data_IF_459779508520
#
_entry.id   IF_459779508520
#
_cell.length_a   1.000
_cell.length_b   1.000
_cell.length_c   1.000
_cell.angle_alpha   90.00
_cell.angle_beta   90.00
_cell.angle_gamma   90.00
#
_symmetry.space_group_name_H-M   'P 1'
#
loop_
_entity.id
_entity.type
_entity.pdbx_description
1 polymer ?
#
# COMPACT_ATOMS: atom_id res chain seq x y z
N UNK A 1 2.39 9.97 -20.62
CA UNK A 1 3.36 11.06 -19.99
C UNK A 1 5.12 10.53 -20.40
N UNK A 2 5.75 11.45 -20.17
CA UNK A 2 7.59 10.47 -19.67
C UNK A 2 7.94 11.21 -18.87
N UNK A 3 7.26 10.82 -17.81
CA UNK A 3 8.12 11.50 -16.03
C UNK A 3 9.38 11.85 -16.40
N UNK A 4 9.94 10.99 -17.15
CA UNK A 4 11.47 10.94 -17.17
C UNK A 4 11.84 12.32 -17.48
N UNK A 5 11.54 13.10 -18.50
CA UNK A 5 11.88 14.11 -19.06
C UNK A 5 11.25 15.51 -18.26
N UNK A 6 10.32 15.55 -17.51
CA UNK A 6 10.03 16.49 -16.56
C UNK A 6 10.43 16.39 -15.47
N UNK A 7 10.76 15.14 -15.01
CA UNK A 7 11.87 14.81 -13.69
C UNK A 7 13.29 15.59 -14.19
N UNK A 8 13.82 15.26 -14.95
CA UNK A 8 14.37 16.25 -15.68
C UNK A 8 14.84 17.83 -15.11
N UNK A 9 13.65 18.21 -15.97
CA UNK A 9 13.64 19.77 -16.24
C UNK A 9 13.12 20.12 -14.82
N UNK A 10 12.50 19.54 -14.23
CA UNK A 10 12.12 19.93 -12.42
C UNK A 10 13.30 20.26 -11.41
N UNK A 11 14.30 19.44 -12.12
CA UNK A 11 15.93 18.94 -11.16
C UNK A 11 16.82 20.08 -11.59
N UNK A 12 16.65 20.35 -13.05
CA UNK A 12 16.68 22.06 -13.39
C UNK A 12 16.61 23.11 -12.62
N UNK A 13 15.25 22.95 -12.39
CA UNK A 13 14.41 24.10 -11.57
C UNK A 13 15.20 24.34 -10.13
N UNK A 14 15.53 23.11 -9.36
CA UNK A 14 16.12 22.96 -7.84
C UNK A 14 17.52 23.02 -8.35
N UNK A 15 17.96 23.53 -9.22
CA UNK A 15 19.65 24.20 -9.52
C UNK A 15 20.47 22.79 -9.35
N UNK A 16 19.99 21.79 -10.18
CA UNK A 16 21.56 20.68 -9.74
C UNK A 16 21.84 20.75 -11.31
N UNK A 17 23.21 20.11 -11.21
CA UNK A 17 24.36 20.36 -12.38
C UNK A 17 23.95 18.90 -13.23
N UNK A 18 23.77 19.27 -14.73
CA UNK A 18 23.44 18.49 -15.59
C UNK A 18 24.29 16.85 -15.39
N UNK A 19 25.51 16.98 -14.80
CA UNK A 19 26.30 15.67 -14.40
C UNK A 19 25.31 15.27 -13.17
N UNK A 20 25.20 15.49 -12.49
CA UNK A 20 23.89 15.00 -11.64
C UNK A 20 22.94 14.72 -11.57
N UNK A 21 21.97 15.44 -12.42
CA UNK A 21 20.82 15.02 -13.15
C UNK A 21 21.08 13.46 -14.23
N UNK A 22 21.96 13.64 -14.48
CA UNK A 22 22.27 12.45 -15.82
C UNK A 22 22.60 11.08 -14.68
N UNK A 23 23.20 11.16 -13.74
CA UNK A 23 23.38 10.02 -13.15
C UNK A 23 22.17 9.66 -12.54
N UNK A 24 21.53 10.42 -11.79
CA UNK A 24 20.12 10.40 -11.05
C UNK A 24 19.23 9.81 -11.95
N UNK A 25 18.90 9.86 -13.36
CA UNK A 25 18.48 9.67 -14.36
C UNK A 25 18.77 8.21 -14.69
N UNK A 26 20.07 8.22 -14.73
CA UNK A 26 20.54 6.67 -15.21
C UNK A 26 20.44 5.63 -13.93
N UNK A 27 20.66 6.13 -12.76
CA UNK A 27 20.33 5.24 -11.80
C UNK A 27 18.85 4.43 -11.62
N UNK A 28 17.71 5.60 -11.66
CA UNK A 28 16.67 5.31 -11.02
C UNK A 28 16.14 4.51 -12.83
N UNK A 29 16.44 5.04 -14.07
CA UNK A 29 16.02 3.94 -15.14
C UNK A 29 16.50 2.59 -15.08
N UNK A 30 17.93 2.95 -14.54
CA UNK A 30 18.51 1.10 -15.21
C UNK A 30 18.15 0.62 -13.36
N UNK A 31 19.45 0.86 -12.77
CA UNK A 31 19.97 -0.59 -11.70
C UNK A 31 18.76 -0.54 -11.09
N UNK A 32 17.78 1.03 -10.19
CA UNK A 32 17.03 0.72 -9.12
C UNK A 32 15.92 0.37 -10.11
N UNK A 33 15.34 0.68 -11.39
CA UNK A 33 13.85 0.06 -11.92
C UNK A 33 14.62 -1.88 -12.11
N UNK A 34 16.06 -1.92 -12.28
CA UNK A 34 16.02 -3.78 -12.64
C UNK A 34 15.99 -4.47 -11.28
N UNK A 35 16.78 -3.61 -10.28
CA UNK A 35 16.60 -4.82 -8.60
C UNK A 35 14.84 -4.35 -8.26
N UNK A 36 14.28 -4.03 -8.49
CA UNK A 36 12.76 -3.47 -8.49
C UNK A 36 12.14 -4.43 -9.14
N UNK A 37 12.01 -5.45 -10.41
CA UNK A 37 11.66 -6.12 -11.29
C UNK A 37 12.35 -7.32 -10.82
N UNK A 38 13.51 -7.60 -10.54
CA UNK A 38 14.04 -8.79 -10.13
C UNK A 38 13.68 -9.27 -9.20
N UNK A 39 13.74 -8.33 -7.98
CA UNK A 39 12.94 -8.26 -6.89
C UNK A 39 11.69 -8.52 -6.61
N UNK A 40 10.97 -8.33 -7.74
CA UNK A 40 9.23 -8.32 -7.70
C UNK A 40 8.41 -7.40 -6.86
N UNK A 41 9.26 -6.31 -7.06
CA UNK A 41 8.88 -4.90 -6.28
C UNK A 41 7.74 -4.53 -6.96
N UNK A 42 8.10 -3.89 -8.55
CA UNK A 42 7.33 -3.71 -9.28
C UNK A 42 7.69 -4.14 -10.83
N UNK A 43 7.03 -4.47 -12.25
CA UNK A 43 7.13 -4.32 -12.56
C UNK A 43 7.48 -3.70 -14.05
N UNK A 44 6.91 -2.47 -13.19
CA UNK A 44 7.33 -1.37 -14.31
C UNK A 44 8.52 0.12 -14.39
N UNK A 45 8.53 0.42 -14.52
CA UNK A 45 9.90 1.72 -14.02
C UNK A 45 9.72 2.77 -13.67
N UNK A 46 10.54 2.78 -12.54
CA UNK A 46 10.36 3.87 -11.51
C UNK A 46 9.57 4.93 -12.25
N UNK A 47 10.43 5.48 -13.47
CA UNK A 47 9.67 6.62 -14.21
C UNK A 47 8.30 6.37 -14.56
N UNK A 48 8.03 5.53 -14.88
CA UNK A 48 6.32 4.92 -15.12
C UNK A 48 5.56 5.25 -13.96
N UNK A 49 5.94 5.48 -13.03
CA UNK A 49 5.48 5.46 -11.10
C UNK A 49 5.12 6.97 -11.42
N UNK A 50 3.55 7.46 -11.12
CA UNK A 50 2.81 8.49 -11.27
C UNK A 50 2.29 8.99 -9.95
N UNK A 51 1.56 7.79 -9.30
CA UNK A 51 1.40 7.84 -7.91
C UNK A 51 2.35 8.03 -6.84
N UNK A 52 2.29 9.18 -5.83
CA UNK A 52 3.47 9.81 -5.05
C UNK A 52 3.11 8.51 -3.93
N UNK A 53 2.22 7.74 -3.61
CA UNK A 53 2.18 6.82 -2.48
C UNK A 53 2.47 5.45 -2.94
N UNK A 54 2.34 5.42 -3.74
CA UNK A 54 2.78 3.92 -4.59
C UNK A 54 3.97 4.18 -4.80
N UNK A 55 4.70 5.05 -4.85
CA UNK A 55 6.10 5.32 -5.27
C UNK A 55 7.03 5.31 -3.79
N UNK A 56 6.38 5.93 -2.34
CA UNK A 56 7.01 5.55 -1.26
C UNK A 56 7.08 4.07 -1.14
N UNK A 57 5.60 3.48 -1.24
CA UNK A 57 5.87 2.31 -0.88
C UNK A 57 6.80 1.22 -1.58
N UNK A 58 7.34 1.53 -2.87
CA UNK A 58 8.21 0.92 -3.62
C UNK A 58 9.28 1.18 -2.97
N UNK A 59 9.71 2.63 -3.07
CA UNK A 59 11.12 2.97 -1.93
C UNK A 59 11.18 2.56 -0.76
N UNK A 60 10.24 2.54 -0.07
CA UNK A 60 10.36 1.83 1.13
C UNK A 60 10.53 0.25 0.76
N UNK A 61 10.12 -0.36 0.55
CA UNK A 61 10.70 -2.23 0.22
C UNK A 61 12.00 -1.92 -0.43
N UNK A 62 12.23 -1.25 -1.80
CA UNK A 62 13.54 -1.11 -1.96
C UNK A 62 14.60 -0.99 -1.39
N UNK A 63 14.80 0.35 -0.34
CA UNK A 63 15.53 0.52 0.58
C UNK A 63 16.19 -0.18 1.69
N UNK A 64 15.25 -1.16 1.47
CA UNK A 64 15.30 -2.52 2.73
C UNK A 64 16.13 -3.87 1.82
N UNK A 65 15.87 -4.18 0.58
CA UNK A 65 16.50 -5.00 0.21
C UNK A 65 18.36 -4.83 0.52
N UNK A 66 18.74 -5.83 0.46
CA UNK A 66 20.27 -6.08 0.72
C UNK A 66 21.02 -5.61 -0.35
N UNK A 67 20.95 -5.98 -1.63
CA UNK A 67 21.26 -5.54 -3.15
C UNK A 67 21.43 -4.21 -3.08
N UNK A 68 20.12 -3.06 -2.42
CA UNK A 68 20.07 -2.20 -2.68
C UNK A 68 20.65 -1.43 -1.67
N UNK A 69 21.69 -1.56 -0.65
CA UNK A 69 21.88 -1.34 1.00
C UNK A 69 23.45 -1.52 -0.16
N UNK A 70 23.89 -2.67 -0.18
CA UNK A 70 25.17 -2.86 -0.37
C UNK A 70 25.45 -1.60 -1.67
N UNK A 71 24.26 -1.39 -2.86
CA UNK A 71 24.88 -0.66 -3.96
C UNK A 71 24.84 0.68 -3.81
N UNK A 72 23.85 1.47 -2.61
CA UNK A 72 23.63 2.15 -2.18
C UNK A 72 25.11 3.03 -1.53
N UNK A 73 25.70 2.00 -0.74
CA UNK A 73 27.13 2.05 -0.14
C UNK A 73 27.86 2.04 -1.09
N UNK A 74 27.94 1.65 -1.99
CA UNK A 74 29.30 1.51 -3.03
C UNK A 74 29.13 2.98 -3.76
N UNK A 75 27.47 3.21 -4.29
CA UNK A 75 27.63 4.60 -4.83
C UNK A 75 27.41 6.18 -3.93
N UNK A 76 28.02 5.70 -2.66
CA UNK A 76 28.04 6.86 -1.46
C UNK A 76 26.79 7.80 -1.69
N UNK A 77 25.87 6.76 -0.94
CA UNK A 77 24.44 7.33 -1.14
C UNK A 77 23.96 8.00 -2.34
N UNK A 78 24.34 8.06 -2.87
CA UNK A 78 23.86 8.66 -4.44
C UNK A 78 22.20 8.54 -4.78
N UNK A 79 21.79 6.78 -4.81
CA UNK A 79 21.07 6.05 -5.10
C UNK A 79 19.29 6.79 -4.21
N UNK A 80 19.97 6.86 -2.63
CA UNK A 80 18.56 6.97 -2.36
C UNK A 80 18.58 8.64 -2.33
N UNK A 81 19.30 9.48 -2.60
CA UNK A 81 19.52 10.82 -3.01
C UNK A 81 18.92 10.76 -4.63
N UNK A 82 18.87 10.21 -5.17
CA UNK A 82 18.18 10.17 -6.88
C UNK A 82 16.73 9.95 -6.77
N UNK A 83 16.15 8.54 -5.46
CA UNK A 83 15.19 8.51 -4.69
C UNK A 83 14.29 9.69 -4.26
N UNK A 84 15.31 10.23 -3.41
CA UNK A 84 14.65 11.04 -2.92
C UNK A 84 14.44 12.13 -3.72
N UNK A 85 14.80 12.75 -4.76
CA UNK A 85 14.30 13.55 -5.80
C UNK A 85 13.31 13.55 -6.46
N UNK A 86 13.34 12.28 -6.88
CA UNK A 86 11.72 11.55 -7.27
C UNK A 86 10.51 11.45 -6.53
N UNK A 87 11.08 11.39 -5.41
CA UNK A 87 9.73 11.38 -4.20
C UNK A 87 9.51 12.73 -3.98
N UNK A 88 10.16 13.76 -4.57
CA UNK A 88 10.18 15.49 -4.24
C UNK A 88 9.25 15.67 -5.26
N UNK A 89 9.97 15.16 -6.37
CA UNK A 89 9.15 15.60 -7.66
C UNK A 89 7.33 15.37 -8.44
N UNK A 90 7.17 13.82 -7.34
CA UNK A 90 6.26 13.06 -6.98
C UNK A 90 4.82 13.86 -6.55
N UNK A 91 5.90 14.17 -5.55
CA UNK A 91 5.09 15.27 -4.34
C UNK A 91 4.70 16.45 -5.06
N UNK A 92 5.50 17.43 -5.57
CA UNK A 92 4.83 18.72 -6.00
C UNK A 92 3.87 18.47 -7.02
N UNK A 93 3.91 17.51 -8.38
CA UNK A 93 3.21 17.26 -9.10
C UNK A 93 1.86 17.11 -8.59
N UNK A 94 1.46 16.19 -7.53
CA UNK A 94 0.22 15.60 -6.44
C UNK A 94 -0.28 16.49 -6.32
N UNK A 95 0.51 17.80 -5.68
CA UNK A 95 0.41 18.86 -4.79
C UNK A 95 -0.56 19.95 -6.02
N UNK A 96 0.57 19.34 -6.71
CA UNK A 96 0.07 20.82 -8.06
C UNK A 96 -1.39 20.55 -9.04
N UNK A 97 -1.80 18.99 -8.90
CA UNK A 97 -2.69 18.32 -9.29
C UNK A 97 -3.91 18.95 -8.61
N UNK A 98 -3.64 18.31 -6.94
CA UNK A 98 -4.93 18.32 -6.15
C UNK A 98 -5.14 19.79 -6.00
N UNK A 99 -4.52 20.96 -6.49
CA UNK A 99 -4.91 22.26 -6.13
C UNK A 99 -5.31 22.97 -7.71
N UNK A 100 -5.58 22.05 -8.85
CA UNK A 100 -5.84 22.19 -10.24
C UNK A 100 -7.31 20.98 -9.80
N UNK A 101 -7.92 20.37 -9.27
CA UNK A 101 -8.98 19.65 -9.39
C UNK A 101 -10.21 19.98 -8.48
N UNK A 102 -10.65 21.08 -8.87
CA UNK A 102 -11.82 22.02 -8.23
C UNK A 102 -12.19 22.17 -10.03
N UNK A 103 -11.78 21.06 -11.54
CA UNK A 103 -13.09 21.64 -12.49
C UNK A 103 -12.16 20.37 -13.68
N UNK A 104 -13.23 19.71 -13.62
CA UNK A 104 -12.78 18.80 -15.23
C UNK A 104 -12.11 17.43 -14.55
N UNK A 105 -13.10 16.30 -14.37
CA UNK A 105 -12.58 15.30 -15.53
C UNK A 105 -13.71 13.90 -15.43
N UNK A 106 -14.11 13.25 -15.56
CA UNK A 106 -15.17 11.67 -15.47
C UNK A 106 -15.14 11.10 -15.91
N UNK A 107 -14.73 11.11 -17.21
CA UNK A 107 -14.49 9.61 -18.18
C UNK A 107 -13.43 8.68 -18.00
N UNK A 108 -12.16 9.87 -18.08
CA UNK A 108 -10.40 9.15 -17.68
C UNK A 108 -10.50 8.30 -17.07
N UNK A 109 -11.05 8.86 -15.88
CA UNK A 109 -11.13 8.31 -13.78
C UNK A 109 -11.32 6.83 -13.80
N UNK A 110 -12.43 6.58 -14.28
CA UNK A 110 -12.89 4.82 -14.05
C UNK A 110 -12.28 3.93 -14.84
N UNK A 111 -11.64 3.82 -16.36
CA UNK A 111 -10.74 3.06 -16.67
C UNK A 111 -9.55 3.07 -15.73
N UNK A 112 -8.96 4.10 -15.33
CA UNK A 112 -7.51 3.96 -14.63
C UNK A 112 -7.72 3.98 -13.39
N UNK A 113 -9.03 4.43 -12.69
CA UNK A 113 -9.60 3.65 -11.15
C UNK A 113 -9.68 2.18 -11.07
N UNK A 114 -10.13 1.32 -12.17
CA UNK A 114 -9.92 -0.15 -12.06
C UNK A 114 -8.96 -0.70 -12.34
N UNK A 115 -8.26 -0.18 -13.11
CA UNK A 115 -6.50 -1.04 -13.03
C UNK A 115 -5.78 -0.39 -11.95
N UNK A 116 -6.26 0.58 -11.67
CA UNK A 116 -5.16 1.02 -10.08
C UNK A 116 -5.94 0.48 -9.02
N UNK A 117 -7.26 0.04 -8.96
CA UNK A 117 -7.76 -0.68 -7.98
C UNK A 117 -7.13 -1.43 -7.92
N UNK A 118 -6.78 -2.54 -8.84
CA UNK A 118 -5.99 -3.77 -8.80
C UNK A 118 -4.78 -3.77 -8.51
N UNK A 119 -4.13 -2.84 -8.98
CA UNK A 119 -2.80 -2.73 -8.68
C UNK A 119 -2.81 -2.39 -6.95
N UNK A 120 -3.52 -1.41 -6.46
CA UNK A 120 -3.42 -1.25 -5.50
C UNK A 120 -3.79 -1.97 -4.16
N UNK A 121 -4.89 -3.29 -4.56
CA UNK A 121 -5.32 -4.58 -4.11
C UNK A 121 -3.74 -5.48 -3.87
N UNK A 122 -3.47 -5.63 -4.75
CA UNK A 122 -2.63 -6.77 -5.35
C UNK A 122 -1.46 -6.28 -4.28
N UNK A 123 -0.85 -4.91 -4.08
CA UNK A 123 0.38 -4.59 -3.57
C UNK A 123 -0.33 -4.45 -1.70
N UNK A 124 -1.33 -3.88 -1.54
CA UNK A 124 -2.09 -3.83 -0.31
C UNK A 124 -1.63 -5.51 0.41
N UNK A 125 -2.27 -6.48 -0.21
CA UNK A 125 -2.40 -7.70 -0.45
C UNK A 125 -0.80 -8.38 -0.27
N UNK A 126 0.00 -7.61 -0.91
CA UNK A 126 1.62 -8.38 -0.76
C UNK A 126 2.33 -7.60 0.32
N UNK A 127 1.66 -6.26 0.99
CA UNK A 127 1.73 -5.83 2.16
C UNK A 127 1.98 -6.52 3.63
N UNK A 128 0.09 -7.03 3.67
CA UNK A 128 -0.28 -7.77 4.12
C UNK A 128 0.17 -9.25 4.35
N UNK A 129 0.61 -9.35 3.43
CA UNK A 129 1.38 -10.80 3.39
C UNK A 129 2.77 -10.95 4.42
N UNK A 130 3.40 -9.79 3.93
CA UNK A 130 5.03 -9.53 4.85
C UNK A 130 4.52 -9.30 6.28
N UNK A 131 3.53 -8.30 6.50
CA UNK A 131 3.01 -8.35 7.93
C UNK A 131 2.42 -9.53 9.01
N UNK A 132 1.34 -9.83 8.52
CA UNK A 132 0.73 -10.74 9.49
C UNK A 132 1.50 -12.42 9.29
N UNK A 133 2.45 -12.78 7.96
CA UNK A 133 2.99 -13.96 7.59
C UNK A 133 1.68 -15.33 7.55
N UNK A 134 1.05 -14.89 8.25
CA UNK A 134 -0.41 -15.90 8.07
C UNK A 134 -1.58 -15.23 8.36
N UNK A 135 -2.52 -15.88 8.38
CA UNK A 135 -4.22 -15.55 8.79
C UNK A 135 -4.10 -15.20 10.25
N UNK A 136 -4.63 -13.67 10.23
CA UNK A 136 -4.86 -13.06 11.65
C UNK A 136 -5.14 -13.48 12.65
N UNK A 137 -5.91 -14.54 12.68
CA UNK A 137 -6.67 -15.46 13.42
C UNK A 137 -6.38 -16.51 13.78
N UNK A 138 -6.36 -17.24 12.72
CA UNK A 138 -5.64 -18.46 12.83
C UNK A 138 -4.00 -18.78 12.55
N UNK A 139 -3.05 -18.12 12.02
CA UNK A 139 -2.11 -18.40 12.10
C UNK A 139 -1.68 -19.19 10.77
N UNK A 140 -2.69 -19.62 10.00
CA UNK A 140 -2.72 -20.27 8.86
C UNK A 140 -1.80 -19.77 7.48
N UNK A 141 -0.70 -20.53 7.34
CA UNK A 141 0.22 -19.78 6.50
C UNK A 141 0.56 -20.06 4.62
N UNK A 142 -0.85 -20.95 4.51
CA UNK A 142 -1.07 -20.73 2.55
C UNK A 142 -1.89 -19.83 2.25
N UNK A 143 -0.81 -18.98 1.56
CA UNK A 143 -0.87 -17.82 1.19
C UNK A 143 -2.50 -17.88 -0.28
N UNK A 144 -2.79 -18.42 -0.71
CA UNK A 144 -4.11 -18.95 -1.59
C UNK A 144 -5.06 -19.06 -0.66
N UNK A 145 -5.20 -19.14 0.05
CA UNK A 145 -6.35 -19.39 0.56
C UNK A 145 -6.60 -18.05 1.77
N UNK A 146 -5.86 -17.36 1.73
CA UNK A 146 -5.80 -16.19 2.86
C UNK A 146 -6.24 -14.89 1.40
N UNK A 147 -7.25 -14.10 2.54
CA UNK A 147 -7.77 -12.54 1.59
C UNK A 147 -7.34 -11.32 2.19
N UNK A 148 -6.65 -10.47 1.76
CA UNK A 148 -6.23 -9.23 2.17
C UNK A 148 -7.97 -8.37 2.50
N UNK A 149 -8.34 -8.44 3.57
CA UNK A 149 -9.48 -7.57 4.01
C UNK A 149 -9.26 -6.39 4.65
N UNK A 150 -9.74 -4.85 4.14
CA UNK A 150 -9.96 -3.58 4.72
C UNK A 150 -10.89 -3.65 6.24
N UNK A 151 -10.41 -3.12 7.24
CA UNK A 151 -10.88 -2.82 8.28
C UNK A 151 -12.03 -1.93 7.95
N UNK A 152 -11.65 -0.37 7.25
CA UNK A 152 -12.15 0.84 7.02
C UNK A 152 -12.68 0.29 4.89
N UNK A 153 -13.26 0.09 4.62
CA UNK A 153 -13.97 -0.69 3.24
C UNK A 153 -13.20 0.77 2.52
N UNK A 154 -12.60 -0.04 1.32
CA UNK A 154 -11.53 0.47 0.30
C UNK A 154 -12.79 1.92 -0.52
N UNK A 155 -13.83 1.54 -0.24
CA UNK A 155 -15.16 2.87 -0.98
C UNK A 155 -15.51 4.43 0.01
N UNK A 156 -14.92 4.06 1.27
CA UNK A 156 -14.95 5.38 2.20
C UNK A 156 -13.65 5.74 2.75
N UNK A 157 -12.51 5.11 2.12
CA UNK A 157 -11.26 5.15 2.82
C UNK A 157 -10.94 5.96 1.46
N UNK A 158 -9.56 6.96 2.28
CA UNK A 158 -8.93 8.24 1.38
C UNK A 158 -7.98 6.99 0.76
N UNK A 159 -7.14 7.51 -0.12
CA UNK A 159 -5.81 6.69 -0.87
C UNK A 159 -5.15 6.46 -0.03
N UNK A 160 -4.48 7.08 1.03
CA UNK A 160 -3.28 6.97 2.08
C UNK A 160 -4.35 5.57 2.43
N UNK A 161 -5.40 5.60 3.24
CA UNK A 161 -5.98 4.79 3.62
C UNK A 161 -5.72 3.17 2.99
N UNK A 162 -6.08 3.25 2.08
CA UNK A 162 -6.76 2.27 1.26
C UNK A 162 -4.82 1.38 1.21
N UNK A 163 -4.20 1.82 1.09
CA UNK A 163 -2.78 1.36 0.96
C UNK A 163 -2.18 0.95 2.42
N UNK A 164 -2.52 1.55 3.50
CA UNK A 164 -2.30 1.68 4.47
C UNK A 164 -2.52 0.43 5.23
N UNK A 165 -1.57 -0.25 5.83
CA UNK A 165 -1.11 -2.06 6.36
C UNK A 165 -1.63 -1.72 7.28
N UNK A 166 -2.13 -0.72 8.29
CA UNK A 166 -2.87 -1.30 9.37
C UNK A 166 -4.63 -0.97 9.30
N UNK A 167 -4.59 -0.48 7.87
CA UNK A 167 -6.16 -0.55 7.71
C UNK A 167 -6.46 -1.86 7.12
N UNK A 168 -5.57 -3.10 7.32
CA UNK A 168 -5.48 -4.20 6.51
C UNK A 168 -5.52 -5.31 7.62
N UNK A 169 -6.33 -6.68 7.41
CA UNK A 169 -6.45 -8.19 8.03
C UNK A 169 -5.88 -9.10 6.92
N UNK A 170 -5.24 -10.04 6.97
CA UNK A 170 -5.04 -10.90 6.60
C UNK A 170 -5.91 -11.74 6.81
N UNK A 171 -7.12 -12.45 5.95
CA UNK A 171 -8.18 -13.62 7.20
C UNK A 171 -8.46 -14.91 6.03
N UNK A 172 -8.75 -15.33 6.70
CA UNK A 172 -9.30 -16.65 5.93
C UNK A 172 -10.76 -16.30 5.27
N UNK A 173 -11.05 -17.12 4.13
CA UNK A 173 -12.22 -16.60 3.23
C UNK A 173 -13.44 -16.51 4.48
N UNK A 174 -13.43 -17.29 5.62
CA UNK A 174 -14.70 -17.21 6.42
C UNK A 174 -14.83 -16.27 7.08
N UNK A 175 -13.69 -16.35 7.51
CA UNK A 175 -13.53 -14.79 8.43
C UNK A 175 -13.77 -13.47 7.80
N UNK A 176 -12.85 -13.25 6.34
CA UNK A 176 -13.30 -12.57 5.28
C UNK A 176 -14.57 -11.50 5.52
N UNK A 177 -15.28 -12.59 5.02
CA UNK A 177 -16.88 -13.00 4.49
C UNK A 177 -17.47 -12.41 5.96
N UNK A 178 -17.77 -12.85 6.95
CA UNK A 178 -18.00 -12.62 8.47
C UNK A 178 -17.66 -11.07 8.60
N UNK A 179 -16.45 -10.92 8.90
CA UNK A 179 -16.00 -9.58 9.11
C UNK A 179 -16.44 -8.06 7.78
N UNK A 180 -16.42 -8.49 6.83
CA UNK A 180 -16.91 -7.16 5.76
C UNK A 180 -18.61 -7.40 5.81
N UNK A 181 -18.80 -8.12 6.41
CA UNK A 181 -20.51 -8.43 6.65
C UNK A 181 -20.86 -7.78 7.97
N UNK A 182 -20.19 -7.43 9.05
CA UNK A 182 -20.30 -6.91 10.45
C UNK A 182 -20.84 -7.94 11.12
N UNK A 183 -20.72 -9.25 10.86
CA UNK A 183 -21.38 -10.21 11.56
C UNK A 183 -20.25 -10.68 12.60
N UNK A 184 -18.81 -10.56 12.17
CA UNK A 184 -18.03 -10.18 12.97
C UNK A 184 -17.24 -8.75 13.44
N UNK A 185 -16.20 -8.21 14.38
CA UNK A 185 -15.42 -7.70 14.71
C UNK A 185 -14.34 -7.67 15.74
N UNK A 186 -13.37 -6.78 15.86
CA UNK A 186 -12.36 -6.95 16.80
C UNK A 186 -12.15 -5.84 17.59
N UNK A 187 -12.25 -5.97 19.32
CA UNK A 187 -12.12 -5.14 20.09
C UNK A 187 -10.87 -4.36 20.07
N UNK A 188 -10.73 -3.04 20.68
CA UNK A 188 -9.44 -2.33 20.49
C UNK A 188 -7.89 -3.33 21.14
N UNK A 189 -8.64 -4.36 21.88
CA UNK A 189 -7.32 -5.06 22.40
C UNK A 189 -7.35 -6.14 21.61
N UNK A 190 -8.24 -6.98 19.87
CA UNK A 190 -7.56 -7.84 19.41
C UNK A 190 -8.76 -8.67 19.78
N UNK A 191 -9.45 -9.02 21.12
CA UNK A 191 -10.68 -10.14 20.67
C UNK A 191 -11.79 -9.91 20.10
N UNK A 192 -12.36 -11.13 19.55
CA UNK A 192 -13.16 -11.43 18.27
C UNK A 192 -14.06 -10.91 19.41
N UNK A 193 -15.52 -9.68 18.57
CA UNK A 193 -16.98 -9.64 19.09
C UNK A 193 -17.76 -10.33 17.79
N UNK A 194 -18.78 -11.05 18.49
CA UNK A 194 -19.73 -11.70 17.56
C UNK A 194 -21.08 -11.13 17.50
N UNK A 195 -21.42 -10.91 16.27
CA UNK A 195 -22.76 -10.13 16.06
C UNK A 195 -24.03 -11.02 16.59
N UNK A 196 -24.81 -10.85 17.42
CA UNK A 196 -26.54 -11.42 17.64
C UNK A 196 -27.39 -12.38 16.80
N UNK A 197 -26.64 -11.27 15.22
CA UNK A 197 -27.31 -11.82 14.62
C UNK A 197 -26.54 -12.60 13.58
N UNK A 198 -25.46 -12.88 13.89
CA UNK A 198 -24.76 -14.22 13.25
C UNK A 198 -25.36 -15.94 14.01
N UNK A 199 -26.03 -16.55 13.06
CA UNK A 199 -26.69 -17.54 13.54
C UNK A 199 -25.89 -18.78 13.08
N UNK A 200 -25.14 -19.74 14.53
CA UNK A 200 -24.30 -20.88 14.76
C UNK A 200 -23.37 -20.67 14.26
N UNK A 201 -22.43 -19.19 14.31
CA UNK A 201 -21.11 -18.68 14.05
C UNK A 201 -20.15 -20.23 14.24
N UNK A 202 -20.44 -20.97 15.51
CA UNK A 202 -19.17 -22.75 15.50
C UNK A 202 -19.09 -23.12 14.27
N UNK A 203 -20.28 -23.24 13.71
CA UNK A 203 -20.51 -24.26 12.00
C UNK A 203 -19.76 -23.35 11.01
N UNK A 204 -19.80 -22.11 11.35
CA UNK A 204 -18.14 -21.25 10.51
C UNK A 204 -16.74 -21.73 10.70
N UNK A 205 -16.66 -22.25 12.20
CA UNK A 205 -15.34 -22.83 12.78
C UNK A 205 -15.23 -21.24 13.42
N UNK A 206 -15.81 -20.06 13.60
CA UNK A 206 -15.59 -19.02 14.12
C UNK A 206 -16.07 -19.15 15.92
N UNK A 207 -15.27 -19.10 16.97
CA UNK A 207 -15.03 -19.12 18.03
C UNK A 207 -14.71 -17.81 19.33
N UNK A 208 -15.42 -17.49 19.89
CA UNK A 208 -15.47 -16.33 21.23
C UNK A 208 -14.28 -16.13 21.33
N UNK A 209 -13.07 -17.38 21.53
CA UNK A 209 -11.88 -17.14 22.14
C UNK A 209 -10.99 -16.69 20.78
N UNK A 210 -11.42 -16.18 19.68
CA UNK A 210 -10.31 -16.12 18.17
C UNK A 210 -9.86 -14.37 18.95
N UNK A 211 -8.81 -14.26 18.38
CA UNK A 211 -8.08 -13.00 19.00
C UNK A 211 -6.93 -13.09 17.71
N UNK A 212 -6.74 -11.69 17.60
CA UNK A 212 -5.68 -11.00 16.51
C UNK A 212 -4.86 -9.89 17.37
N UNK A 213 -3.34 -10.08 16.94
CA UNK A 213 -2.57 -9.15 17.16
C UNK A 213 -2.47 -7.96 16.81
N UNK A 214 -3.07 -7.03 17.32
CA UNK A 214 -3.41 -5.49 16.46
C UNK A 214 -2.08 -4.57 17.73
N UNK A 215 -1.73 -3.68 16.82
CA UNK A 215 -1.04 -2.31 17.52
C UNK A 215 -2.17 -1.14 17.40
N UNK A 216 -1.68 -0.22 17.82
CA UNK A 216 -2.15 1.18 18.24
C UNK A 216 -2.51 1.76 16.92
N UNK A 217 -1.68 2.01 15.85
CA UNK A 217 -2.57 2.11 14.68
C UNK A 217 -3.35 1.61 14.02
N UNK A 218 -3.84 0.27 13.97
CA UNK A 218 -5.25 -0.33 14.14
C UNK A 218 -5.99 0.85 14.49
N UNK A 219 -5.95 0.69 15.35
CA UNK A 219 -7.56 1.72 16.36
C UNK A 219 -8.18 2.41 15.83
N UNK A 220 -8.21 3.39 14.97
CA UNK A 220 -8.98 4.34 13.81
C UNK A 220 -9.76 3.83 12.75
N UNK A 221 -8.79 2.55 12.42
CA UNK A 221 -10.08 1.78 11.25
C UNK A 221 -10.60 0.89 12.37
N UNK A 222 -10.76 0.34 13.30
CA UNK A 222 -11.39 -0.49 14.26
C UNK A 222 -11.87 0.13 14.42
N UNK A 223 -11.95 1.21 15.44
CA UNK A 223 -12.67 2.16 15.78
C UNK A 223 -13.98 2.28 14.95
N UNK A 224 -13.70 2.94 13.49
CA UNK A 224 -14.77 2.68 12.57
C UNK A 224 -15.15 1.40 12.27
N UNK A 225 -14.78 0.02 11.65
CA UNK A 225 -15.62 -0.80 11.89
C UNK A 225 -16.69 -1.15 12.67
N UNK A 226 -16.23 -0.97 14.20
CA UNK A 226 -16.84 -1.56 15.37
C UNK A 226 -18.09 -0.13 15.52
N UNK A 227 -17.96 0.70 14.53
CA UNK A 227 -19.37 1.82 14.77
C UNK A 227 -20.38 2.01 13.75
N UNK A 228 -19.49 1.55 12.74
CA UNK A 228 -20.32 1.65 10.87
C UNK A 228 -20.35 0.66 10.56
N UNK A 229 -20.13 -0.80 10.73
CA UNK A 229 -20.08 -2.04 10.50
C UNK A 229 -20.94 -2.97 10.76
N UNK A 230 -19.65 -3.34 12.15
CA UNK A 230 -20.72 -3.94 13.00
C UNK A 230 -21.54 -3.97 13.45
N UNK A 231 -22.39 -5.22 13.43
CA UNK A 231 -23.86 -5.26 13.43
C UNK A 231 -24.28 -5.85 15.13
N UNK A 232 -24.71 -4.95 16.09
CA UNK A 232 -24.82 -4.76 17.53
C UNK A 232 -26.30 -6.00 17.75
#
# INVERSE_FOLDING_TARGET
MNNKKEFSFWMLQQRLSKITIEKYLNAIDGRLSHICKDSRITESNLFEIDNYDYFILVENILKNQIEFKDLNLKGNYMYSSALNYLRAFLKDTKDTIDSKSNEYSLKSTEIKSSIYTRVGQELFRAVLISHWKGCAVTGFGDKRMLLASHIKPWSVSSDNERLNLFNGLLLLPHYDCAFDKGLITFSLCGRIKISPEFYKPERASISESAFINISAEHAPYMSYHNKKIFIH
#
